data_IF_702829873799
#
_entry.id   IF_702829873799
#
_cell.length_a   1.000
_cell.length_b   1.000
_cell.length_c   1.000
_cell.angle_alpha   90.00
_cell.angle_beta   90.00
_cell.angle_gamma   90.00
#
_symmetry.space_group_name_H-M   'P 1'
#
loop_
_entity.id
_entity.type
_entity.pdbx_description
1 polymer ?
#
# COMPACT_ATOMS: atom_id res chain seq x y z
N UNK A 1 39.37 30.53 -18.19
CA UNK A 1 39.10 29.75 -19.73
C UNK A 1 38.73 28.52 -20.36
N UNK A 2 37.01 29.01 -20.65
CA UNK A 2 35.86 27.87 -21.16
C UNK A 2 36.57 27.68 -22.55
N UNK A 3 36.94 25.84 -22.38
CA UNK A 3 37.30 25.30 -23.30
C UNK A 3 36.23 25.33 -24.02
N UNK A 4 36.21 25.78 -25.75
CA UNK A 4 35.73 25.86 -26.54
C UNK A 4 35.01 24.11 -27.34
N UNK A 5 33.73 24.15 -27.48
CA UNK A 5 33.31 22.86 -27.58
C UNK A 5 33.95 22.57 -29.02
N UNK A 6 34.31 21.02 -29.25
CA UNK A 6 34.95 20.18 -30.03
C UNK A 6 34.50 20.90 -31.43
N UNK A 7 32.66 21.04 -31.05
CA UNK A 7 31.61 21.12 -32.46
C UNK A 7 31.64 23.02 -32.87
N UNK A 8 31.86 23.72 -32.07
CA UNK A 8 32.17 24.91 -32.57
C UNK A 8 33.36 24.99 -33.31
N UNK A 9 34.50 24.70 -32.33
CA UNK A 9 35.47 24.52 -33.09
C UNK A 9 35.78 23.73 -34.61
N UNK A 10 34.82 22.72 -34.72
CA UNK A 10 34.51 22.21 -36.39
C UNK A 10 34.05 23.37 -37.33
N UNK A 11 32.55 23.74 -36.42
CA UNK A 11 32.42 24.74 -37.64
C UNK A 11 32.46 25.94 -37.71
N UNK A 12 33.93 26.38 -36.84
CA UNK A 12 34.71 27.30 -36.98
C UNK A 12 35.67 27.75 -37.92
N UNK A 13 36.03 26.01 -37.95
CA UNK A 13 37.11 25.84 -38.91
C UNK A 13 36.75 25.28 -40.45
N UNK A 14 35.19 24.79 -40.53
CA UNK A 14 34.88 24.64 -41.48
C UNK A 14 34.08 26.06 -42.17
N UNK A 15 33.73 26.73 -41.87
CA UNK A 15 32.97 28.35 -42.18
C UNK A 15 34.38 28.66 -42.40
N UNK A 16 35.53 28.99 -41.88
CA UNK A 16 36.71 29.86 -42.42
C UNK A 16 37.06 29.08 -43.63
N UNK A 17 37.13 27.33 -43.89
CA UNK A 17 37.51 27.05 -44.99
C UNK A 17 36.72 27.32 -46.31
N UNK A 18 35.35 27.07 -46.19
CA UNK A 18 34.36 27.88 -47.09
C UNK A 18 34.63 29.50 -47.74
N UNK A 19 35.35 30.39 -46.74
CA UNK A 19 35.37 31.42 -46.71
C UNK A 19 36.87 31.71 -47.35
N UNK A 20 38.02 30.95 -47.01
CA UNK A 20 38.73 30.95 -48.17
C UNK A 20 38.76 30.32 -49.41
N UNK A 21 37.64 29.45 -49.23
CA UNK A 21 37.29 28.91 -50.81
C UNK A 21 36.84 29.87 -51.73
N UNK A 22 35.56 30.33 -51.25
CA UNK A 22 35.47 31.39 -51.92
C UNK A 22 36.14 32.55 -52.21
N UNK A 23 36.73 33.42 -51.39
CA UNK A 23 37.39 33.89 -51.46
C UNK A 23 38.77 34.07 -52.64
N UNK A 24 39.53 32.66 -52.62
CA UNK A 24 40.08 32.31 -54.14
C UNK A 24 39.33 32.40 -55.25
N UNK A 25 38.26 31.80 -54.92
CA UNK A 25 37.36 31.39 -56.41
C UNK A 25 36.76 32.48 -56.76
N UNK A 26 36.30 34.06 -56.18
CA UNK A 26 36.38 35.13 -56.60
C UNK A 26 37.69 35.87 -57.06
N UNK A 27 38.90 35.62 -56.36
CA UNK A 27 40.17 36.35 -57.28
C UNK A 27 40.36 36.13 -58.35
N UNK A 28 40.06 34.41 -58.33
CA UNK A 28 40.58 33.68 -60.01
C UNK A 28 38.83 34.32 -60.84
N UNK A 29 37.99 34.37 -60.54
CA UNK A 29 37.10 35.03 -61.78
C UNK A 29 36.93 36.28 -62.17
N UNK A 30 37.87 37.25 -61.30
CA UNK A 30 38.36 38.30 -61.56
C UNK A 30 39.08 38.65 -62.67
N UNK A 31 39.82 38.27 -62.02
CA UNK A 31 41.53 37.47 -62.55
C UNK A 31 40.99 37.50 -64.19
N UNK A 32 40.29 36.37 -64.56
CA UNK A 32 39.90 35.30 -65.58
C UNK A 32 38.99 36.27 -66.78
N UNK A 33 39.08 37.63 -65.87
CA UNK A 33 37.58 38.28 -66.83
C UNK A 33 38.13 39.46 -67.86
N UNK A 34 39.02 38.75 -68.93
CA UNK A 34 39.55 39.39 -69.78
C UNK A 34 39.92 41.03 -70.37
N UNK A 35 40.09 41.75 -69.16
CA UNK A 35 40.94 43.15 -68.93
C UNK A 35 42.33 43.79 -68.73
N UNK A 36 42.94 42.72 -67.23
CA UNK A 36 43.54 42.79 -66.68
C UNK A 36 44.96 42.39 -67.36
N UNK A 37 44.90 42.07 -68.63
CA UNK A 37 46.41 42.03 -69.55
C UNK A 37 47.84 42.44 -69.34
N UNK A 38 47.72 44.03 -68.23
CA UNK A 38 48.94 44.60 -68.13
C UNK A 38 49.59 44.09 -66.12
N UNK A 39 49.25 43.91 -65.88
CA UNK A 39 49.18 43.70 -64.23
C UNK A 39 49.88 42.25 -63.76
N UNK A 40 51.88 42.30 -64.04
CA UNK A 40 52.25 41.71 -63.68
C UNK A 40 52.01 40.71 -62.77
N UNK A 41 51.81 39.22 -62.79
CA UNK A 41 51.65 38.13 -61.87
C UNK A 41 51.60 38.19 -60.49
N UNK A 42 50.45 38.49 -60.22
CA UNK A 42 50.23 38.22 -58.80
C UNK A 42 50.26 37.02 -58.01
N UNK A 43 51.30 36.22 -58.58
CA UNK A 43 51.83 34.84 -58.00
C UNK A 43 52.12 34.76 -56.36
N UNK A 44 52.54 35.93 -55.82
CA UNK A 44 52.53 35.69 -54.48
C UNK A 44 51.23 35.09 -53.28
N UNK A 45 50.54 36.25 -53.75
CA UNK A 45 49.69 36.93 -53.04
C UNK A 45 48.28 35.32 -52.98
N UNK A 46 48.25 34.75 -54.54
CA UNK A 46 47.50 33.80 -54.45
C UNK A 46 48.19 32.65 -53.68
N UNK A 47 49.60 32.40 -54.01
CA UNK A 47 50.31 31.46 -53.32
C UNK A 47 50.31 31.31 -51.60
N UNK A 48 50.03 32.66 -51.38
CA UNK A 48 49.80 33.07 -49.56
C UNK A 48 48.65 32.34 -49.61
N UNK A 49 47.72 32.36 -49.59
CA UNK A 49 46.40 32.09 -49.19
C UNK A 49 45.76 30.66 -49.70
N UNK A 50 46.36 29.81 -51.03
CA UNK A 50 46.66 28.62 -50.96
C UNK A 50 47.34 27.83 -49.80
N UNK A 51 48.70 28.37 -49.08
CA UNK A 51 48.95 27.77 -47.84
C UNK A 51 48.57 28.19 -46.92
N UNK A 52 47.10 29.24 -46.62
CA UNK A 52 46.61 29.10 -45.57
C UNK A 52 45.51 28.42 -45.76
N UNK A 53 45.12 28.25 -46.56
CA UNK A 53 43.59 26.79 -47.14
C UNK A 53 44.37 25.30 -46.86
N UNK A 54 45.81 25.34 -47.19
CA UNK A 54 46.33 24.23 -46.75
C UNK A 54 46.50 23.97 -45.62
N UNK A 55 46.95 24.58 -44.87
CA UNK A 55 47.20 24.68 -43.25
C UNK A 55 45.25 24.08 -42.49
N UNK A 56 44.63 25.17 -42.63
CA UNK A 56 42.97 25.09 -42.63
C UNK A 56 42.72 23.87 -42.67
N UNK A 57 43.05 23.10 -43.81
CA UNK A 57 42.61 21.77 -44.64
C UNK A 57 43.87 20.71 -43.50
N UNK A 58 44.74 21.35 -42.99
CA UNK A 58 45.55 19.97 -41.89
C UNK A 58 44.70 19.87 -40.79
N UNK A 59 44.32 21.17 -40.08
CA UNK A 59 43.83 21.15 -38.99
C UNK A 59 42.62 20.83 -38.93
N UNK A 60 41.39 20.93 -39.75
CA UNK A 60 40.79 19.93 -40.29
C UNK A 60 40.66 18.58 -40.19
N UNK A 61 41.21 18.32 -40.49
CA UNK A 61 41.88 16.80 -41.01
C UNK A 61 42.36 16.03 -39.26
N UNK A 62 43.08 16.75 -38.41
CA UNK A 62 43.70 16.64 -37.39
C UNK A 62 42.01 16.84 -36.21
N UNK A 63 41.12 17.66 -36.70
CA UNK A 63 40.19 17.98 -35.96
C UNK A 63 39.03 16.79 -36.10
N UNK A 64 38.55 16.58 -36.94
CA UNK A 64 38.52 14.84 -37.90
C UNK A 64 38.67 13.56 -37.56
N UNK A 65 40.13 13.72 -37.14
CA UNK A 65 40.73 12.46 -36.88
C UNK A 65 40.70 12.00 -35.28
N UNK A 66 40.72 13.70 -34.18
CA UNK A 66 40.44 13.43 -32.73
C UNK A 66 39.15 13.11 -32.59
N UNK A 67 37.95 13.80 -33.31
CA UNK A 67 36.32 13.43 -33.22
C UNK A 67 36.14 12.09 -33.13
N UNK A 68 36.66 11.43 -34.63
CA UNK A 68 36.69 10.02 -34.46
C UNK A 68 37.66 9.09 -33.82
N UNK A 69 38.53 9.65 -32.70
CA UNK A 69 38.69 8.93 -31.34
C UNK A 69 38.29 9.16 -30.56
N UNK A 70 37.35 10.45 -29.97
CA UNK A 70 36.38 10.51 -29.18
C UNK A 70 35.31 9.59 -29.37
N UNK A 71 34.67 9.39 -30.20
CA UNK A 71 33.51 8.65 -30.42
C UNK A 71 33.78 7.18 -30.42
N UNK A 72 34.88 6.75 -30.64
CA UNK A 72 35.80 5.76 -30.42
C UNK A 72 35.54 5.19 -29.05
N UNK A 73 36.12 5.98 -28.00
CA UNK A 73 36.22 5.90 -26.93
C UNK A 73 34.75 6.52 -26.25
N UNK A 74 34.03 7.14 -26.93
CA UNK A 74 32.66 7.09 -25.88
C UNK A 74 31.81 5.50 -26.28
N UNK A 75 32.32 5.25 -27.57
CA UNK A 75 31.60 3.88 -27.27
C UNK A 75 31.88 3.00 -26.95
N UNK A 76 33.04 2.89 -26.37
CA UNK A 76 33.65 2.32 -25.04
C UNK A 76 33.28 2.65 -23.73
N UNK A 77 32.97 3.72 -23.47
CA UNK A 77 32.23 4.22 -22.27
C UNK A 77 31.22 3.37 -21.85
N UNK A 78 30.02 3.71 -22.85
CA UNK A 78 28.87 3.46 -22.48
C UNK A 78 28.70 2.15 -22.08
N UNK A 79 29.07 1.24 -22.73
CA UNK A 79 28.95 -0.24 -22.36
C UNK A 79 29.30 -0.37 -20.80
N UNK A 80 30.62 0.10 -20.45
CA UNK A 80 30.74 0.58 -18.98
C UNK A 80 29.67 1.46 -18.11
N UNK A 81 29.32 2.38 -18.53
CA UNK A 81 27.73 3.42 -18.05
C UNK A 81 26.52 2.55 -17.71
N UNK A 82 26.29 1.53 -18.79
CA UNK A 82 25.85 0.27 -18.32
C UNK A 82 25.83 -0.49 -17.70
N UNK A 83 26.94 -1.04 -17.60
CA UNK A 83 27.22 -1.86 -16.39
C UNK A 83 27.34 -1.26 -15.06
N UNK A 84 27.77 -0.18 -14.85
CA UNK A 84 27.57 0.42 -13.69
C UNK A 84 26.17 0.79 -13.70
N UNK A 85 25.37 1.02 -14.16
CA UNK A 85 23.79 1.16 -13.43
C UNK A 85 22.95 -0.82 -13.61
N UNK A 86 23.43 -0.91 -14.37
CA UNK A 86 23.19 -2.54 -14.16
C UNK A 86 23.27 -2.37 -12.65
N UNK A 87 25.07 -2.65 -12.21
CA UNK A 87 25.24 -2.80 -10.46
C UNK A 87 24.00 -2.52 -9.54
N UNK A 88 24.36 -0.92 -9.76
CA UNK A 88 23.82 -0.03 -8.83
C UNK A 88 22.04 -0.58 -8.86
N UNK A 89 21.72 -0.91 -9.92
CA UNK A 89 20.31 -1.66 -9.40
C UNK A 89 20.49 -3.08 -8.85
N UNK A 90 20.91 -3.93 -9.31
CA UNK A 90 21.22 -5.07 -8.87
C UNK A 90 21.56 -4.78 -6.69
N UNK A 91 22.08 -3.83 -6.89
CA UNK A 91 22.82 -3.64 -5.15
C UNK A 91 21.27 -2.70 -4.18
N UNK A 92 20.57 -2.17 -5.22
CA UNK A 92 19.75 -1.57 -4.57
C UNK A 92 18.19 -2.93 -4.53
N UNK A 93 18.08 -3.10 -5.14
CA UNK A 93 17.35 -4.85 -4.97
C UNK A 93 17.83 -5.62 -4.17
N UNK A 94 19.38 -5.87 -3.91
CA UNK A 94 20.08 -6.87 -2.87
C UNK A 94 19.52 -5.71 -1.32
N UNK A 95 19.69 -4.72 -1.32
CA UNK A 95 19.50 -4.20 0.06
C UNK A 95 18.07 -4.17 0.70
N UNK A 96 17.08 -3.36 -0.84
CA UNK A 96 15.60 -3.91 -0.28
C UNK A 96 15.53 -5.75 0.10
N UNK A 97 15.78 -6.29 -0.51
CA UNK A 97 15.16 -7.78 -0.18
C UNK A 97 16.08 -7.86 1.27
N UNK A 98 17.41 -7.38 1.72
CA UNK A 98 17.59 -7.53 3.39
C UNK A 98 16.73 -6.81 4.56
N UNK A 99 16.64 -5.81 3.47
CA UNK A 99 15.51 -4.84 4.71
C UNK A 99 13.67 -5.65 4.75
N UNK A 100 13.74 -6.49 4.13
CA UNK A 100 12.19 -7.18 4.41
C UNK A 100 12.72 -8.24 4.57
N UNK A 101 14.11 -9.05 4.88
CA UNK A 101 14.05 -10.57 5.97
C UNK A 101 14.55 -10.15 7.11
N UNK A 102 15.08 -8.80 7.15
CA UNK A 102 15.66 -8.31 8.60
C UNK A 102 14.69 -7.82 9.09
N UNK A 103 12.81 -7.06 8.31
CA UNK A 103 11.82 -6.65 9.18
C UNK A 103 11.13 -7.96 9.29
N UNK A 104 10.74 -8.96 8.51
CA UNK A 104 10.52 -10.37 8.59
C UNK A 104 11.11 -11.05 10.15
N UNK A 105 12.50 -11.16 10.05
CA UNK A 105 13.42 -11.91 11.68
C UNK A 105 13.33 -11.29 12.63
N UNK A 106 12.78 -9.70 12.68
CA UNK A 106 11.97 -8.90 14.02
C UNK A 106 11.11 -9.33 14.01
N UNK A 107 9.95 -9.22 13.17
CA UNK A 107 8.34 -9.98 13.52
C UNK A 107 8.73 -10.42 14.00
N UNK A 108 9.10 -12.32 13.82
CA UNK A 108 9.17 -13.14 13.90
C UNK A 108 9.55 -13.55 15.68
N UNK A 109 11.16 -12.61 15.95
CA UNK A 109 12.12 -12.28 17.42
C UNK A 109 10.80 -11.14 18.17
N UNK A 110 9.65 -10.97 17.87
CA UNK A 110 8.56 -9.84 19.03
C UNK A 110 7.39 -11.33 19.06
N UNK A 111 7.42 -12.32 18.03
CA UNK A 111 6.28 -12.92 18.36
C UNK A 111 6.79 -14.08 18.98
N UNK A 112 8.07 -14.96 18.79
CA UNK A 112 8.76 -15.54 20.03
C UNK A 112 8.83 -15.38 20.76
N UNK A 113 8.91 -13.79 21.37
CA UNK A 113 8.96 -13.05 22.51
C UNK A 113 7.72 -13.02 23.40
N UNK A 114 6.68 -13.10 22.79
CA UNK A 114 5.15 -12.55 23.08
C UNK A 114 4.64 -14.11 23.52
N UNK A 115 5.08 -15.30 23.05
CA UNK A 115 4.45 -16.33 23.16
C UNK A 115 5.41 -17.00 24.32
N UNK A 116 6.85 -16.82 24.54
CA UNK A 116 7.50 -17.09 25.77
C UNK A 116 7.11 -16.28 27.11
N UNK A 117 6.73 -15.12 26.89
CA UNK A 117 5.65 -14.35 28.06
C UNK A 117 4.58 -15.34 28.45
N UNK A 118 3.67 -15.69 27.09
CA UNK A 118 2.47 -16.07 27.14
C UNK A 118 2.63 -17.83 27.88
N UNK A 119 4.12 -18.42 27.92
CA UNK A 119 4.29 -19.53 28.18
C UNK A 119 4.39 -19.55 29.42
N UNK A 120 5.00 -18.50 29.92
CA UNK A 120 5.82 -18.49 31.30
C UNK A 120 4.32 -17.97 32.52
N UNK A 121 3.69 -17.07 31.63
CA UNK A 121 1.95 -17.09 32.62
C UNK A 121 1.35 -17.78 32.13
N UNK A 122 1.56 -19.24 31.95
CA UNK A 122 0.79 -20.07 31.64
C UNK A 122 1.38 -20.85 32.74
N UNK A 123 2.60 -21.35 32.40
CA UNK A 123 3.23 -21.82 33.88
C UNK A 123 2.94 -20.98 34.94
N UNK A 124 3.19 -20.09 35.18
CA UNK A 124 2.97 -20.15 36.97
C UNK A 124 1.25 -19.93 37.55
N UNK A 125 0.36 -19.93 36.40
CA UNK A 125 -1.03 -20.26 36.58
C UNK A 125 -1.81 -22.06 36.04
N UNK A 126 -1.10 -22.98 36.05
CA UNK A 126 -0.95 -24.11 35.94
C UNK A 126 -3.43 -24.10 36.14
N UNK A 127 -3.26 -24.86 34.87
CA UNK A 127 -5.08 -25.11 35.07
C UNK A 127 -5.30 -26.37 35.61
N UNK A 128 -5.98 -26.63 36.61
CA UNK A 128 -6.20 -27.99 37.42
C UNK A 128 -6.81 -28.68 36.55
N UNK A 129 -6.18 -30.00 36.53
CA UNK A 129 -6.66 -31.25 35.47
C UNK A 129 -8.19 -31.24 35.82
N UNK A 130 -8.71 -31.30 36.83
CA UNK A 130 -10.16 -31.54 37.32
C UNK A 130 -11.16 -30.28 36.73
N UNK A 131 -10.67 -28.64 36.71
CA UNK A 131 -11.41 -28.01 36.44
C UNK A 131 -11.44 -28.44 34.91
N UNK A 132 -10.64 -28.39 34.16
CA UNK A 132 -10.90 -28.92 32.90
C UNK A 132 -11.95 -29.91 32.56
N UNK A 133 -11.36 -31.37 32.82
CA UNK A 133 -12.28 -32.43 32.61
C UNK A 133 -14.32 -32.19 33.37
N UNK A 134 -14.34 -31.38 34.75
CA UNK A 134 -15.89 -30.80 34.89
C UNK A 134 -16.49 -29.82 33.66
N UNK A 135 -15.53 -28.58 33.23
CA UNK A 135 -16.19 -28.19 32.27
C UNK A 135 -16.23 -28.53 31.07
N UNK A 136 -15.35 -29.27 30.52
CA UNK A 136 -15.55 -30.04 29.30
C UNK A 136 -17.13 -31.30 29.60
N UNK A 137 -17.12 -31.76 30.69
CA UNK A 137 -18.21 -32.47 30.67
C UNK A 137 -19.97 -31.89 30.86
N UNK A 138 -19.75 -30.45 31.14
CA UNK A 138 -20.35 -29.61 30.96
C UNK A 138 -21.02 -29.02 29.85
N UNK A 139 -20.09 -29.07 28.87
CA UNK A 139 -20.04 -28.45 27.69
C UNK A 139 -20.48 -29.72 26.94
N UNK A 140 -19.74 -30.80 27.36
CA UNK A 140 -20.01 -31.70 26.30
C UNK A 140 -21.57 -32.09 26.30
N UNK A 141 -22.61 -31.62 27.24
CA UNK A 141 -24.30 -31.31 27.48
C UNK A 141 -24.81 -30.94 26.06
N UNK A 142 -23.95 -29.93 25.87
CA UNK A 142 -24.25 -28.78 24.94
C UNK A 142 -23.69 -28.74 23.79
N UNK A 143 -22.64 -29.56 23.35
CA UNK A 143 -21.76 -29.66 22.32
C UNK A 143 -22.19 -31.21 21.50
N UNK A 144 -22.76 -31.82 22.26
CA UNK A 144 -22.65 -33.20 21.22
C UNK A 144 -24.46 -33.50 20.77
N UNK A 145 -24.44 -33.41 19.94
CA UNK A 145 -25.99 -34.01 18.74
C UNK A 145 -25.99 -35.16 19.96
N UNK A 146 -27.69 -34.79 20.17
CA UNK A 146 -28.40 -35.82 21.23
C UNK A 146 -28.74 -37.43 20.11
N UNK A 147 -28.72 -38.06 21.13
CA UNK A 147 -28.05 -39.40 20.66
C UNK A 147 -29.24 -39.70 19.93
N UNK A 148 -29.57 -40.22 18.75
CA UNK A 148 -30.30 -40.58 17.64
C UNK A 148 -30.50 -39.74 16.38
N UNK A 149 -29.52 -38.13 16.96
CA UNK A 149 -29.54 -36.95 15.42
C UNK A 149 -28.78 -37.66 14.09
N UNK A 150 -29.94 -37.58 13.22
CA UNK A 150 -28.98 -38.05 11.80
C UNK A 150 -28.05 -37.35 11.33
N UNK A 151 -26.60 -37.45 11.30
CA UNK A 151 -25.42 -36.56 10.62
C UNK A 151 -26.07 -36.45 8.75
N UNK A 152 -26.61 -37.40 8.85
CA UNK A 152 -27.57 -37.11 7.31
C UNK A 152 -28.12 -35.59 6.95
N UNK A 153 -28.73 -35.12 8.14
CA UNK A 153 -29.55 -34.43 7.26
C UNK A 153 -29.03 -33.05 6.96
N UNK A 154 -27.76 -32.27 7.71
CA UNK A 154 -27.39 -31.67 8.29
C UNK A 154 -26.54 -31.10 6.56
N UNK A 155 -25.82 -31.86 6.20
CA UNK A 155 -25.30 -31.77 4.52
C UNK A 155 -26.21 -31.25 3.34
N UNK A 156 -28.03 -31.93 3.84
CA UNK A 156 -28.93 -31.68 2.84
C UNK A 156 -29.48 -30.08 3.27
N UNK A 157 -29.06 -29.38 3.86
CA UNK A 157 -29.92 -27.99 4.20
C UNK A 157 -29.57 -26.93 2.93
N UNK A 158 -28.99 -27.75 1.69
CA UNK A 158 -29.14 -26.70 0.03
C UNK A 158 -30.17 -27.16 -0.29
N UNK A 159 -31.71 -26.57 0.10
CA UNK A 159 -32.76 -26.63 -1.32
C UNK A 159 -33.57 -27.35 -1.27
N UNK A 160 -34.94 -27.55 -1.74
CA UNK A 160 -35.85 -26.28 -1.89
C UNK A 160 -37.33 -26.52 -0.91
N UNK A 161 -38.08 -25.96 -1.17
CA UNK A 161 -39.66 -26.10 -0.34
C UNK A 161 -40.71 -26.99 -0.32
N UNK A 162 -41.26 -27.60 0.40
CA UNK A 162 -42.62 -27.48 -0.08
C UNK A 162 -43.71 -27.62 1.60
N UNK A 163 -44.66 -26.73 1.13
CA UNK A 163 -46.07 -26.83 1.98
C UNK A 163 -46.01 -27.26 3.46
N UNK A 164 -46.14 -26.04 4.23
CA UNK A 164 -47.24 -25.46 4.91
C UNK A 164 -48.01 -26.11 6.38
N UNK A 165 -47.54 -26.21 7.29
CA UNK A 165 -48.37 -26.11 8.10
C UNK A 165 -49.04 -24.76 9.15
N UNK A 166 -50.20 -24.62 8.95
CA UNK A 166 -51.26 -23.40 9.57
C UNK A 166 -50.52 -23.43 10.90
N UNK A 167 -50.24 -22.35 11.26
CA UNK A 167 -50.32 -22.12 12.79
C UNK A 167 -50.67 -21.20 13.28
N UNK A 168 -51.55 -20.59 14.17
CA UNK A 168 -52.95 -19.79 14.78
C UNK A 168 -52.30 -18.48 14.87
N UNK A 169 -52.43 -17.92 13.60
CA UNK A 169 -52.15 -16.35 13.79
C UNK A 169 -53.28 -15.03 14.13
N UNK A 170 -52.40 -14.04 14.86
CA UNK A 170 -53.51 -13.24 15.41
C UNK A 170 -53.95 -11.79 14.61
N UNK A 171 -55.07 -11.44 13.73
CA UNK A 171 -55.13 -10.86 12.14
C UNK A 171 -54.64 -9.45 12.72
N UNK A 172 -55.01 -9.02 14.29
CA UNK A 172 -54.79 -7.70 14.42
C UNK A 172 -53.78 -6.80 14.48
N UNK A 173 -52.61 -8.08 14.57
CA UNK A 173 -50.98 -7.31 14.24
C UNK A 173 -50.57 -6.82 13.43
N UNK A 174 -51.55 -5.92 12.44
CA UNK A 174 -50.88 -5.63 11.10
C UNK A 174 -49.17 -4.71 10.99
N UNK A 175 -49.05 -3.97 12.11
CA UNK A 175 -47.38 -3.53 12.55
C UNK A 175 -46.60 -4.61 12.76
N UNK A 176 -46.63 -5.71 12.74
CA UNK A 176 -45.56 -6.62 12.86
C UNK A 176 -45.84 -7.20 11.35
N UNK A 177 -46.59 -7.47 10.89
CA UNK A 177 -47.03 -7.91 9.48
C UNK A 177 -46.12 -7.75 8.52
N UNK A 178 -45.34 -6.48 8.57
CA UNK A 178 -44.44 -6.00 7.75
C UNK A 178 -42.90 -6.67 7.65
N UNK A 179 -42.56 -6.65 9.19
CA UNK A 179 -41.32 -7.38 9.52
C UNK A 179 -41.52 -9.33 10.36
N UNK A 180 -42.02 -9.79 9.37
CA UNK A 180 -41.72 -11.22 9.25
C UNK A 180 -42.39 -11.64 7.72
N UNK A 181 -41.37 -12.15 6.81
CA UNK A 181 -41.26 -12.59 5.90
C UNK A 181 -41.77 -13.76 6.00
N UNK A 182 -43.00 -14.32 5.76
CA UNK A 182 -43.99 -15.78 5.93
C UNK A 182 -43.38 -17.00 5.29
N UNK A 183 -41.84 -16.79 4.60
CA UNK A 183 -40.86 -17.47 4.01
C UNK A 183 -40.03 -17.99 5.49
N UNK A 184 -39.61 -17.58 6.28
CA UNK A 184 -38.61 -18.11 7.06
C UNK A 184 -39.15 -18.92 7.15
N UNK A 185 -38.43 -20.50 6.88
CA UNK A 185 -38.33 -21.77 7.33
C UNK A 185 -38.41 -21.63 9.03
N UNK A 186 -39.38 -21.85 9.60
CA UNK A 186 -39.10 -21.68 11.44
C UNK A 186 -37.57 -22.19 11.48
N UNK A 187 -37.16 -21.39 11.97
CA UNK A 187 -35.44 -21.73 12.18
C UNK A 187 -35.23 -23.32 12.96
N UNK A 188 -34.69 -24.40 12.78
CA UNK A 188 -34.27 -25.09 13.79
C UNK A 188 -34.14 -24.72 14.98
N UNK A 189 -34.96 -24.78 15.93
CA UNK A 189 -34.88 -24.05 17.30
C UNK A 189 -33.91 -24.34 17.89
N UNK A 190 -32.79 -25.16 17.63
CA UNK A 190 -31.89 -25.66 18.47
C UNK A 190 -30.49 -25.44 17.97
N UNK A 191 -30.28 -23.91 17.58
CA UNK A 191 -28.90 -23.56 17.05
C UNK A 191 -28.47 -23.74 19.01
N UNK A 192 -26.90 -23.93 18.68
CA UNK A 192 -26.26 -23.78 19.74
C UNK A 192 -26.63 -22.44 20.70
N UNK A 193 -27.52 -21.52 20.46
CA UNK A 193 -27.42 -20.06 21.48
C UNK A 193 -28.63 -20.19 22.43
N UNK A 194 -28.21 -19.42 23.55
CA UNK A 194 -29.67 -19.72 24.94
C UNK A 194 -30.97 -19.54 23.89
N UNK A 195 -31.69 -20.05 24.42
CA UNK A 195 -33.25 -20.35 23.85
C UNK A 195 -33.93 -18.72 23.95
N UNK A 196 -34.67 -18.42 23.37
CA UNK A 196 -35.80 -17.13 23.80
C UNK A 196 -36.25 -16.92 25.28
N UNK A 197 -36.91 -18.43 25.27
CA UNK A 197 -37.10 -18.63 26.41
C UNK A 197 -36.14 -18.14 28.00
N UNK A 198 -35.18 -19.03 27.75
CA UNK A 198 -33.94 -18.91 28.96
C UNK A 198 -33.66 -17.54 28.73
N UNK A 199 -33.72 -16.56 27.38
CA UNK A 199 -33.03 -15.34 27.65
C UNK A 199 -34.29 -14.49 28.48
N UNK A 200 -36.03 -14.93 28.03
CA UNK A 200 -36.55 -13.88 28.98
C UNK A 200 -36.69 -14.65 30.07
N UNK A 201 -36.37 -15.54 30.72
CA UNK A 201 -36.67 -16.06 32.12
C UNK A 201 -35.33 -15.58 32.67
N UNK A 202 -34.58 -15.30 31.98
CA UNK A 202 -33.07 -14.91 32.67
C UNK A 202 -33.17 -13.50 33.62
N UNK A 203 -31.93 -13.45 34.64
CA UNK A 203 -32.16 -12.80 35.40
C UNK A 203 -32.04 -11.34 35.52
N UNK A 204 -31.33 -11.07 33.72
CA UNK A 204 -31.37 -9.62 33.17
C UNK A 204 -32.73 -9.64 32.53
N UNK A 205 -33.73 -10.67 31.77
CA UNK A 205 -34.78 -9.94 31.74
C UNK A 205 -36.13 -9.74 32.94
N UNK A 206 -35.78 -10.39 34.06
CA UNK A 206 -36.47 -10.24 35.37
C UNK A 206 -36.43 -8.94 35.70
N UNK A 207 -35.04 -8.13 36.04
CA UNK A 207 -34.68 -6.72 36.42
C UNK A 207 -34.72 -6.21 35.74
N UNK A 208 -34.61 -6.01 34.51
CA UNK A 208 -35.18 -4.96 33.47
C UNK A 208 -36.80 -4.88 33.24
N UNK A 209 -37.67 -5.99 33.46
CA UNK A 209 -38.74 -5.63 33.39
C UNK A 209 -39.41 -5.15 34.83
N UNK A 210 -38.47 -5.92 36.04
CA UNK A 210 -38.67 -4.78 37.65
C UNK A 210 -38.89 -3.21 37.30
N UNK A 211 -37.26 -2.96 36.74
CA UNK A 211 -37.02 -1.48 36.41
C UNK A 211 -38.03 -0.92 35.20
N UNK A 212 -38.34 -1.52 34.40
CA UNK A 212 -39.81 -1.32 33.72
C UNK A 212 -40.92 -0.77 34.15
N UNK A 213 -41.11 -1.63 35.18
CA UNK A 213 -42.94 -2.15 35.78
C UNK A 213 -42.75 -1.23 37.34
N UNK A 214 -41.77 -0.23 37.45
CA UNK A 214 -41.63 0.40 38.96
C UNK A 214 -42.54 1.90 38.52
N UNK A 215 -43.30 2.34 37.28
CA UNK A 215 -43.92 3.28 37.35
C UNK A 215 -45.26 2.88 37.04
N UNK A 216 -45.91 1.69 37.40
CA UNK A 216 -47.36 1.30 36.68
C UNK A 216 -47.94 0.22 37.97
N UNK A 217 -48.19 1.22 39.28
CA UNK A 217 -48.97 0.93 40.34
C UNK A 217 -48.63 1.07 42.07
N UNK A 218 -48.52 2.41 42.20
CA UNK A 218 -49.43 2.67 43.87
C UNK A 218 -50.56 3.27 43.90
N UNK A 219 -51.49 2.10 44.58
CA UNK A 219 -52.74 2.75 45.16
C UNK A 219 -52.83 0.96 46.22
N UNK A 220 -52.46 2.03 47.54
CA UNK A 220 -53.00 0.98 48.98
C UNK A 220 -53.48 -0.50 49.07
N UNK A 221 -52.63 -0.48 50.41
CA UNK A 221 -53.12 -0.33 51.45
C UNK A 221 -52.21 -1.45 52.36
N UNK A 222 -52.03 -0.64 53.81
CA UNK A 222 -51.21 -1.09 55.20
C UNK A 222 -51.01 -2.54 55.80
N UNK A 223 -50.05 -3.13 56.11
CA UNK A 223 -50.08 -3.69 57.71
C UNK A 223 -48.61 -4.70 58.07
N UNK A 224 -47.97 -4.14 58.56
CA UNK A 224 -47.14 -4.75 59.41
C UNK A 224 -45.58 -5.37 59.16
N UNK A 225 -44.42 -4.72 60.13
CA UNK A 225 -43.55 -5.16 60.92
C UNK A 225 -42.79 -6.08 60.06
N UNK A 226 -41.57 -5.96 59.81
CA UNK A 226 -40.50 -6.17 61.50
C UNK A 226 -39.10 -5.58 60.95
N UNK A 227 -38.46 -5.29 61.23
CA UNK A 227 -36.71 -5.31 62.15
C UNK A 227 -35.90 -5.62 60.79
N UNK A 228 -34.98 -4.04 61.02
CA UNK A 228 -33.45 -3.85 60.54
C UNK A 228 -33.01 -5.24 61.81
N UNK A 229 -31.52 -5.04 61.69
CA UNK A 229 -30.58 -4.19 61.95
C UNK A 229 -29.59 -3.88 60.56
N UNK A 230 -28.83 -2.66 60.49
CA UNK A 230 -27.47 -2.44 59.54
C UNK A 230 -26.66 -3.19 60.02
N UNK A 231 -25.11 -3.11 59.51
CA UNK A 231 -23.60 -2.42 59.65
C UNK A 231 -23.25 -2.53 58.22
N UNK A 232 -22.75 -1.07 57.90
CA UNK A 232 -21.24 -0.70 57.50
C UNK A 232 -20.50 -1.25 57.05
N UNK A 233 -19.32 -1.13 55.72
CA UNK A 233 -18.40 0.23 55.93
C UNK A 233 -18.09 -0.09 54.60
N UNK A 234 -17.96 1.30 53.68
CA UNK A 234 -17.59 1.53 52.50
C UNK A 234 -15.95 0.94 52.73
N UNK A 235 -15.05 1.67 51.22
CA UNK A 235 -15.25 1.88 50.07
C UNK A 235 -14.18 0.79 49.33
N UNK A 236 -14.62 0.83 47.72
CA UNK A 236 -13.50 0.90 46.65
C UNK A 236 -13.27 1.24 45.59
N UNK A 237 -12.44 2.14 44.91
CA UNK A 237 -11.74 1.88 43.56
C UNK A 237 -12.87 2.47 41.98
N UNK A 238 -12.37 3.54 41.87
CA UNK A 238 -12.37 3.53 40.31
C UNK A 238 -12.99 3.31 39.29
N UNK A 239 -13.81 4.11 38.69
CA UNK A 239 -14.40 3.86 37.48
C UNK A 239 -13.88 4.93 36.86
N UNK A 240 -12.90 4.96 36.06
CA UNK A 240 -12.81 5.59 35.06
C UNK A 240 -13.38 5.33 33.41
N UNK A 241 -14.03 6.82 33.00
CA UNK A 241 -15.00 6.76 32.00
C UNK A 241 -14.12 6.09 30.61
N UNK A 242 -14.53 5.10 29.70
CA UNK A 242 -15.10 5.14 28.73
C UNK A 242 -13.77 5.44 27.77
N UNK A 243 -12.47 4.53 27.30
CA UNK A 243 -11.69 5.30 25.68
C UNK A 243 -12.46 5.77 24.79
N UNK A 244 -12.62 6.74 24.01
CA UNK A 244 -12.36 7.16 22.78
C UNK A 244 -11.69 6.69 21.50
N UNK A 245 -12.21 5.62 20.64
CA UNK A 245 -11.54 4.88 19.62
C UNK A 245 -10.92 6.35 18.97
N UNK A 246 -9.58 5.99 18.10
CA UNK A 246 -9.32 7.34 16.89
C UNK A 246 -9.14 6.38 15.78
N UNK A 247 -10.07 7.40 15.19
CA UNK A 247 -10.45 7.28 13.76
C UNK A 247 -9.12 7.22 12.82
N UNK A 248 -9.14 5.93 12.02
CA UNK A 248 -8.41 5.62 10.89
C UNK A 248 -9.04 6.66 9.88
N UNK A 249 -8.28 7.77 9.47
CA UNK A 249 -7.96 8.54 8.49
C UNK A 249 -6.90 9.62 7.98
N UNK A 250 -6.41 9.30 6.23
CA UNK A 250 -5.27 9.28 6.39
C UNK A 250 -4.40 8.72 6.19
N UNK A 251 -4.76 7.64 4.66
CA UNK A 251 -4.21 7.17 3.95
C UNK A 251 -4.29 8.01 2.75
N UNK A 252 -4.04 9.40 2.80
CA UNK A 252 -3.97 9.97 1.54
C UNK A 252 -2.87 9.98 0.52
N UNK A 253 -2.79 9.56 -0.59
CA UNK A 253 -2.08 9.40 -1.78
C UNK A 253 -1.56 10.80 -2.01
N UNK A 254 -0.17 10.88 -2.39
CA UNK A 254 0.90 12.33 -2.96
C UNK A 254 1.84 11.37 -3.25
N UNK A 255 2.05 10.98 -4.25
CA UNK A 255 2.91 10.33 -5.52
C UNK A 255 2.78 10.57 -6.60
N UNK A 256 2.84 12.25 -6.77
CA UNK A 256 2.66 12.90 -8.12
C UNK A 256 3.40 14.08 -8.13
N UNK A 257 4.45 14.51 -8.78
CA UNK A 257 5.14 15.80 -8.92
C UNK A 257 6.36 16.02 -8.24
N UNK A 258 7.28 15.25 -8.59
CA UNK A 258 8.75 15.13 -8.22
C UNK A 258 9.98 14.94 -9.83
N UNK A 259 8.93 14.56 -10.39
CA UNK A 259 10.32 14.69 -12.13
C UNK A 259 9.56 15.48 -13.00
N UNK A 260 9.98 16.57 -12.40
CA UNK A 260 10.03 17.36 -13.75
C UNK A 260 11.71 17.73 -13.99
N UNK A 261 12.06 17.02 -15.00
CA UNK A 261 12.19 17.58 -16.35
C UNK A 261 12.91 18.64 -16.40
N UNK A 262 14.38 18.59 -16.21
CA UNK A 262 15.11 19.88 -16.65
C UNK A 262 16.19 19.34 -17.36
N UNK A 263 15.91 18.93 -18.90
CA UNK A 263 16.57 18.71 -19.80
C UNK A 263 16.79 19.88 -21.13
N UNK A 264 18.13 20.21 -20.63
CA UNK A 264 18.50 21.23 -21.71
C UNK A 264 17.71 22.77 -22.20
N UNK A 265 18.20 24.06 -22.42
CA UNK A 265 18.80 24.05 -23.70
C UNK A 265 20.46 23.95 -23.79
#
# INVERSE_FOLDING_TARGET
MMARSLRDEVHVALSGFEQDVKDIFSDISHNAALEASTSRRDTPTSLAKIQVLSQRHADFTRLTHFIAQHQANQARILPFVANIKARDAQQRATIARLAVLRDELRALRESGAQEAQALERAEARPLATQDILEYAQRLAKYTSAPPGYPLADLHASAAPPSKAAQADYNPDATRAAAYYDPMIPSMPQELPFPTDRIMRQGILYADAATESGAEAQESTSDLASARAPAFKEAPDADAQRHGTLPVLDSFGTDDEDAFDLDLNP
#
